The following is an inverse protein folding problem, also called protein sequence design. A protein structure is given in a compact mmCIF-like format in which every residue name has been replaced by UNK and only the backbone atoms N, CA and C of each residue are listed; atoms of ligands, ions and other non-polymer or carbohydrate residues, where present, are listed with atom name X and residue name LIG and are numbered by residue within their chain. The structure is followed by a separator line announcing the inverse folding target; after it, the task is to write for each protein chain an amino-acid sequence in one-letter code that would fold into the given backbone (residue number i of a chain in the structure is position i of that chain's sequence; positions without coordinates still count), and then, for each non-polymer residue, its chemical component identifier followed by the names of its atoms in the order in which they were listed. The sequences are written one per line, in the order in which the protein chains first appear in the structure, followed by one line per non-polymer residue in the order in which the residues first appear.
data_IF_988698925661
#
_entry.id   IF_988698925661
#
_cell.length_a   1.000
_cell.length_b   1.000
_cell.length_c   1.000
_cell.angle_alpha   90.00
_cell.angle_beta   90.00
_cell.angle_gamma   90.00
#
_symmetry.space_group_name_H-M   'P 1'
#
loop_
_entity.id
_entity.type
_entity.pdbx_description
1 polymer ?
#
# COMPACT_ATOMS: atom_id res chain seq x y z
N UNK A 1 7.12 -5.07 -1.84
CA UNK A 1 5.84 -5.59 -1.03
C UNK A 1 6.67 -6.82 -0.04
N UNK A 2 6.44 -6.27 1.57
CA UNK A 2 6.97 -6.98 2.79
C UNK A 2 5.84 -8.46 2.30
N UNK A 3 6.66 -9.75 2.68
CA UNK A 3 6.11 -10.99 2.72
C UNK A 3 6.52 -11.76 3.88
N UNK A 4 5.28 -12.54 4.32
CA UNK A 4 6.25 -13.77 5.95
C UNK A 4 5.33 -14.72 5.11
N UNK A 5 6.46 -16.22 5.43
CA UNK A 5 6.10 -17.45 5.11
C UNK A 5 5.19 -17.27 3.56
N UNK A 6 5.72 -16.97 2.54
CA UNK A 6 5.19 -16.74 1.22
C UNK A 6 3.89 -15.95 1.08
N UNK A 7 3.24 -15.74 2.54
CA UNK A 7 2.40 -14.66 1.80
C UNK A 7 2.29 -13.10 2.13
N UNK A 8 1.75 -12.06 1.33
CA UNK A 8 2.10 -10.66 1.83
C UNK A 8 1.19 -10.28 2.44
N UNK A 9 1.64 -9.08 3.16
CA UNK A 9 0.65 -8.62 4.01
C UNK A 9 0.29 -7.42 3.49
N UNK A 10 -1.21 -7.48 3.92
CA UNK A 10 -2.48 -6.87 3.94
C UNK A 10 -2.57 -5.71 4.47
N UNK A 11 -1.88 -5.61 5.84
CA UNK A 11 -2.19 -4.73 7.47
C UNK A 11 -1.62 -4.44 7.84
N UNK A 12 -0.61 -3.79 8.66
CA UNK A 12 0.51 -4.14 9.75
C UNK A 12 0.04 -2.74 10.98
N UNK A 13 -0.01 -3.31 12.22
CA UNK A 13 -0.40 -2.71 13.28
C UNK A 13 0.34 -2.62 14.73
N UNK A 14 0.35 -1.67 15.00
CA UNK A 14 1.18 -1.32 16.50
C UNK A 14 0.21 -1.16 17.55
N UNK A 15 -0.13 -1.89 18.29
CA UNK A 15 -0.88 -2.18 19.39
C UNK A 15 -2.03 -2.24 18.86
N UNK A 16 -3.01 -1.24 19.05
CA UNK A 16 -4.63 -0.83 18.10
C UNK A 16 -4.57 -0.23 16.78
N UNK A 17 -3.53 0.59 16.59
CA UNK A 17 -3.39 1.58 15.34
C UNK A 17 -2.88 0.96 13.76
N UNK A 18 -3.57 1.26 12.75
CA UNK A 18 -3.23 0.65 11.81
C UNK A 18 -2.15 2.28 11.01
N UNK A 19 -0.88 1.18 10.48
CA UNK A 19 -0.10 1.69 9.45
C UNK A 19 -0.35 1.89 7.89
N UNK A 20 -0.10 3.17 8.01
CA UNK A 20 -0.24 3.25 6.19
C UNK A 20 1.18 2.96 5.55
N UNK A 21 2.11 3.10 6.07
CA UNK A 21 3.38 2.75 5.56
C UNK A 21 4.74 2.38 6.83
N UNK A 22 5.68 1.80 6.27
CA UNK A 22 6.72 1.08 6.83
C UNK A 22 8.01 1.39 6.17
N UNK A 23 8.46 1.76 6.82
CA UNK A 23 9.93 2.15 6.21
C UNK A 23 11.39 1.91 6.79
N UNK A 24 12.40 1.28 6.31
CA UNK A 24 13.48 0.84 6.99
C UNK A 24 14.77 2.09 6.01
N UNK A 25 14.92 3.03 7.28
CA UNK A 25 15.72 4.42 7.21
C UNK A 25 14.58 4.77 6.12
N UNK A 26 15.09 5.65 4.67
CA UNK A 26 14.77 6.44 4.31
C UNK A 26 13.91 5.37 3.16
N UNK A 27 13.36 3.96 3.06
CA UNK A 27 13.43 3.37 1.86
C UNK A 27 11.99 2.48 2.62
N UNK A 28 10.93 3.15 1.24
CA UNK A 28 9.63 2.48 1.25
C UNK A 28 9.08 1.07 1.40
N UNK A 29 9.33 0.66 2.35
CA UNK A 29 9.36 -0.89 1.94
C UNK A 29 7.85 -2.04 2.19
N UNK A 30 6.86 -0.82 2.84
CA UNK A 30 5.44 -1.62 2.75
C UNK A 30 4.84 -0.14 3.11
N UNK A 31 3.59 -0.48 2.08
CA UNK A 31 2.54 0.83 1.88
C UNK A 31 1.58 0.13 1.62
N UNK A 32 0.22 0.40 2.86
CA UNK A 32 -1.42 0.06 3.05
C UNK A 32 -1.85 0.77 1.87
N UNK A 33 -1.68 1.48 0.68
CA UNK A 33 -1.82 2.05 -0.02
C UNK A 33 -1.27 1.07 -1.41
N UNK A 34 -2.00 0.42 -2.22
CA UNK A 34 -1.70 -0.19 -3.12
C UNK A 34 -1.72 0.37 -4.37
N UNK A 35 -2.01 1.36 -4.87
CA UNK A 35 -2.51 1.97 -5.91
C UNK A 35 -1.62 3.98 -5.77
N UNK A 36 -1.88 4.07 -7.32
CA UNK A 36 -1.20 5.43 -7.52
C UNK A 36 -2.60 6.58 -7.08
N UNK A 37 -3.98 6.20 -7.49
CA UNK A 37 -4.73 6.92 -6.73
C UNK A 37 -4.90 6.94 -5.23
N UNK A 38 -5.14 6.29 -4.70
CA UNK A 38 -4.92 6.00 -3.17
C UNK A 38 -3.73 6.82 -2.89
N UNK A 39 -2.31 7.13 -3.24
CA UNK A 39 -1.44 7.91 -2.61
C UNK A 39 -1.44 9.06 -2.77
N UNK A 40 -2.45 9.74 -3.47
CA UNK A 40 -2.59 11.00 -4.23
C UNK A 40 -1.47 11.16 -5.22
N UNK A 41 0.02 10.78 -5.58
CA UNK A 41 0.29 11.40 -6.71
C UNK A 41 1.29 9.68 -7.39
N UNK A 42 1.31 10.07 -8.59
CA UNK A 42 1.76 9.31 -8.98
C UNK A 42 3.29 8.66 -9.04
N UNK A 43 3.14 7.11 -8.90
CA UNK A 43 4.18 6.10 -8.56
C UNK A 43 4.35 5.10 -9.87
N UNK A 44 5.57 5.64 -10.74
CA UNK A 44 5.81 4.61 -11.48
C UNK A 44 6.22 3.29 -11.57
N UNK A 45 6.35 2.74 -9.89
CA UNK A 45 6.54 1.30 -9.89
C UNK A 45 5.18 0.98 -9.07
N UNK A 46 3.81 1.56 -9.73
CA UNK A 46 2.95 1.11 -9.05
C UNK A 46 1.64 1.07 -10.65
N UNK A 47 1.48 0.00 -11.19
CA UNK A 47 0.45 0.47 -12.07
C UNK A 47 -0.77 0.69 -11.92
N UNK A 48 -1.23 1.62 -12.34
CA UNK A 48 -2.87 1.90 -12.11
C UNK A 48 -4.08 0.76 -11.57
N UNK A 49 -4.08 1.05 -10.46
CA UNK A 49 -4.89 -1.13 -9.98
C UNK A 49 -6.22 -0.72 -10.47
N UNK A 50 -6.30 -1.77 -11.66
CA UNK A 50 -7.89 -1.75 -12.19
C UNK A 50 -9.18 -2.12 -10.76
N UNK A 51 -8.55 -2.42 -9.86
CA UNK A 51 -9.98 -2.32 -7.98
C UNK A 51 -10.03 -1.25 -7.49
N UNK A 52 -9.66 -0.14 -7.91
CA UNK A 52 -9.38 1.14 -7.44
C UNK A 52 -10.67 1.61 -6.97
N UNK A 53 -11.37 2.07 -5.84
CA UNK A 53 -12.44 2.00 -5.59
C UNK A 53 -12.99 3.55 -6.39
N UNK A 54 -12.45 4.49 -6.88
CA UNK A 54 -12.60 5.53 -7.86
C UNK A 54 -13.17 5.06 -9.08
N UNK A 55 -12.94 4.01 -9.63
CA UNK A 55 -12.90 3.08 -10.94
C UNK A 55 -14.52 2.97 -10.68
N UNK A 56 -15.07 2.56 -9.55
CA UNK A 56 -16.41 2.32 -8.98
C UNK A 56 -17.15 3.08 -9.06
N UNK A 57 -16.70 4.58 -8.68
CA UNK A 57 -17.89 5.36 -8.70
C UNK A 57 -18.39 5.60 -9.68
N UNK A 58 -19.66 4.69 -9.87
CA UNK A 58 -20.96 5.14 -10.81
C UNK A 58 -22.05 5.65 -10.20
#
# INVERSE_FOLDING_TARGET
MIAIGGKEITAVYVGKRSLSAVYAGARLVWSAISSCFGSGFWRGDKPWSRTDGWRRNK
#
